data_IF_505978173437
#
_entry.id   IF_505978173437
#
_cell.length_a   1.000
_cell.length_b   1.000
_cell.length_c   1.000
_cell.angle_alpha   90.00
_cell.angle_beta   90.00
_cell.angle_gamma   90.00
#
_symmetry.space_group_name_H-M   'P 1'
#
loop_
_entity.id
_entity.type
_entity.pdbx_description
1 polymer ?
#
# COMPACT_ATOMS: atom_id res chain seq x y z
N UNK A 1 -17.25 20.16 -44.47
CA UNK A 1 -17.18 19.17 -44.58
C UNK A 1 -16.33 19.09 -43.49
N UNK A 2 -17.15 18.75 -42.20
CA UNK A 2 -15.96 18.43 -41.32
C UNK A 2 -15.35 16.73 -41.20
N UNK A 3 -13.97 16.69 -41.63
CA UNK A 3 -13.34 15.36 -41.12
C UNK A 3 -13.44 15.10 -39.80
N UNK A 4 -13.99 13.71 -39.43
CA UNK A 4 -14.09 13.19 -37.97
C UNK A 4 -12.98 12.48 -38.45
N UNK A 5 -12.12 13.09 -36.90
CA UNK A 5 -10.47 12.32 -36.50
C UNK A 5 -10.83 11.32 -35.98
N UNK A 6 -10.77 9.78 -36.63
CA UNK A 6 -10.93 8.36 -35.97
C UNK A 6 -9.66 8.57 -34.87
N UNK A 7 -9.67 8.56 -33.57
CA UNK A 7 -9.23 8.10 -32.82
C UNK A 7 -7.95 7.07 -33.37
N UNK A 8 -6.49 7.74 -33.28
CA UNK A 8 -5.37 6.43 -34.15
C UNK A 8 -5.77 5.54 -33.04
N UNK A 9 -5.61 3.76 -33.80
CA UNK A 9 -5.84 2.90 -32.97
C UNK A 9 -4.20 2.83 -31.97
N UNK A 10 -4.38 2.36 -30.49
CA UNK A 10 -3.09 2.73 -29.97
C UNK A 10 -2.75 0.90 -30.05
N UNK A 11 -3.20 0.32 -31.13
CA UNK A 11 -2.66 -1.14 -31.71
C UNK A 11 -1.35 -1.39 -31.82
N UNK A 12 -0.53 -0.49 -32.44
CA UNK A 12 0.53 -0.02 -32.99
C UNK A 12 1.43 -1.10 -31.96
N UNK A 13 1.39 -1.24 -30.96
CA UNK A 13 2.44 -1.35 -29.64
C UNK A 13 2.16 -2.97 -29.09
N UNK A 14 1.11 -3.59 -29.72
CA UNK A 14 0.30 -5.16 -28.84
C UNK A 14 1.30 -6.15 -30.16
N UNK A 15 2.27 -7.04 -30.18
CA UNK A 15 2.30 -8.23 -30.64
C UNK A 15 1.64 -9.29 -29.86
N UNK A 16 0.54 -9.84 -30.60
CA UNK A 16 -0.31 -10.67 -30.00
C UNK A 16 0.75 -11.68 -30.73
N UNK A 17 0.73 -13.15 -30.00
CA UNK A 17 1.66 -14.24 -29.61
C UNK A 17 0.50 -15.07 -29.44
N UNK A 18 -0.42 -16.23 -30.36
CA UNK A 18 -0.45 -17.44 -29.59
C UNK A 18 0.72 -18.65 -30.04
N UNK A 19 1.55 -18.98 -29.42
CA UNK A 19 2.36 -19.88 -30.25
C UNK A 19 1.81 -21.04 -28.79
N UNK A 20 0.57 -22.04 -29.43
CA UNK A 20 0.10 -22.91 -28.95
C UNK A 20 1.61 -24.16 -29.46
N UNK A 21 2.06 -24.54 -28.33
CA UNK A 21 2.95 -25.26 -29.03
C UNK A 21 2.70 -27.11 -28.92
N UNK A 22 1.04 -27.04 -27.83
CA UNK A 22 1.05 -29.09 -27.92
C UNK A 22 -0.56 -28.69 -27.42
N UNK A 23 -0.86 -29.74 -27.45
CA UNK A 23 -2.19 -29.79 -26.56
C UNK A 23 -2.45 -30.10 -25.09
N UNK A 24 -1.27 -29.83 -24.29
CA UNK A 24 -1.54 -30.01 -22.92
C UNK A 24 -0.70 -28.41 -22.80
N UNK A 25 -0.61 -27.55 -23.28
CA UNK A 25 -0.08 -26.39 -22.93
C UNK A 25 -1.04 -24.93 -22.99
N UNK A 26 -1.40 -24.04 -22.62
CA UNK A 26 -2.27 -22.71 -23.01
C UNK A 26 -3.61 -22.86 -23.50
N UNK A 27 -4.13 -24.78 -23.25
CA UNK A 27 -5.31 -25.13 -23.41
C UNK A 27 -6.60 -24.22 -22.96
N UNK A 28 -6.53 -23.30 -21.71
CA UNK A 28 -6.86 -21.84 -21.02
C UNK A 28 -6.84 -20.68 -21.59
N UNK A 29 -5.42 -20.68 -22.15
CA UNK A 29 -5.10 -19.24 -22.67
C UNK A 29 -5.68 -18.76 -23.94
N UNK A 30 -6.49 -17.38 -23.50
CA UNK A 30 -7.41 -16.98 -24.73
C UNK A 30 -6.31 -16.33 -25.62
N UNK A 31 -5.49 -15.10 -24.98
CA UNK A 31 -4.85 -14.41 -25.83
C UNK A 31 -3.45 -13.79 -24.26
N UNK A 32 -2.45 -13.64 -25.37
CA UNK A 32 -1.55 -13.54 -24.77
C UNK A 32 -0.89 -12.00 -25.54
N UNK A 33 -0.64 -10.79 -24.63
CA UNK A 33 -0.23 -9.48 -25.08
C UNK A 33 0.97 -8.98 -24.32
N UNK A 34 1.65 -9.34 -24.91
CA UNK A 34 3.15 -8.48 -24.33
C UNK A 34 3.20 -6.82 -23.94
N UNK A 35 3.28 -6.58 -22.42
CA UNK A 35 3.70 -5.26 -22.12
C UNK A 35 5.48 -4.80 -22.57
N UNK A 36 5.69 -3.51 -22.94
CA UNK A 36 6.63 -2.77 -22.75
C UNK A 36 7.23 -3.70 -21.25
N UNK A 37 8.45 -3.40 -21.52
CA UNK A 37 9.52 -3.69 -20.38
C UNK A 37 9.32 -2.62 -19.02
N UNK A 38 9.64 -3.09 -17.77
CA UNK A 38 9.32 -2.31 -16.94
C UNK A 38 10.41 -1.00 -17.85
N UNK A 39 12.13 -0.98 -17.77
CA UNK A 39 13.05 -0.03 -18.22
C UNK A 39 11.91 0.80 -18.72
N UNK A 40 11.35 0.59 -20.21
CA UNK A 40 10.72 1.49 -20.89
C UNK A 40 9.87 2.14 -20.18
N UNK A 41 9.08 1.98 -19.31
CA UNK A 41 8.32 3.12 -18.44
C UNK A 41 9.12 3.97 -17.23
N UNK A 42 10.16 3.12 -16.87
CA UNK A 42 10.70 4.07 -15.81
C UNK A 42 12.08 5.39 -17.02
N UNK A 43 12.58 4.67 -18.14
CA UNK A 43 12.73 5.61 -19.00
C UNK A 43 11.70 6.99 -19.66
N UNK A 44 10.26 6.58 -19.86
CA UNK A 44 9.85 7.94 -19.85
C UNK A 44 9.72 8.88 -18.59
N UNK A 45 9.58 8.21 -17.26
CA UNK A 45 9.22 8.61 -15.96
C UNK A 45 10.03 8.38 -15.38
N UNK A 46 11.60 8.94 -15.23
CA UNK A 46 12.61 8.75 -14.63
C UNK A 46 12.90 9.54 -13.46
N UNK A 47 13.25 9.60 -12.52
CA UNK A 47 13.01 9.92 -10.86
C UNK A 47 15.05 9.99 -10.66
N UNK A 48 15.92 9.73 -11.32
CA UNK A 48 16.94 9.29 -10.68
C UNK A 48 17.43 10.66 -10.68
N UNK A 49 18.27 11.33 -9.86
CA UNK A 49 18.99 12.94 -9.21
C UNK A 49 17.77 13.40 -9.05
N UNK A 50 16.56 13.25 -9.05
CA UNK A 50 15.35 14.32 -8.61
C UNK A 50 15.11 14.21 -7.46
N UNK A 51 14.48 15.53 -6.98
CA UNK A 51 14.18 15.92 -5.54
C UNK A 51 12.96 14.87 -4.97
N UNK A 52 12.60 13.57 -6.23
CA UNK A 52 11.37 12.82 -5.65
C UNK A 52 12.29 11.43 -5.21
N UNK A 53 13.36 10.95 -6.31
CA UNK A 53 14.53 10.17 -5.25
C UNK A 53 14.94 10.24 -3.96
N UNK A 54 15.05 11.56 -3.33
CA UNK A 54 15.37 12.41 -2.35
C UNK A 54 14.65 11.89 -1.61
N UNK A 55 13.38 12.14 -1.69
CA UNK A 55 12.28 11.89 -0.85
C UNK A 55 11.61 10.78 -0.46
N UNK A 56 12.22 9.84 -1.51
CA UNK A 56 11.82 8.03 -1.05
C UNK A 56 12.39 7.48 -0.50
N UNK A 57 14.20 8.01 -0.63
CA UNK A 57 15.13 7.20 -0.09
C UNK A 57 15.03 7.91 1.53
N UNK A 58 15.36 9.02 1.64
CA UNK A 58 14.99 9.99 2.93
C UNK A 58 14.04 9.45 3.97
N UNK A 59 12.69 9.02 2.97
CA UNK A 59 11.53 8.68 4.00
C UNK A 59 11.84 7.16 4.31
N UNK A 60 12.36 6.17 3.12
CA UNK A 60 12.52 4.75 3.81
C UNK A 60 13.55 5.06 4.77
N UNK A 61 14.59 5.94 5.15
CA UNK A 61 14.97 6.00 6.38
C UNK A 61 14.86 6.13 7.45
N UNK A 62 13.97 6.93 7.35
CA UNK A 62 12.99 7.51 8.84
C UNK A 62 12.23 6.77 9.22
N UNK A 63 11.50 5.52 8.10
CA UNK A 63 10.50 4.79 8.61
C UNK A 63 11.18 3.87 9.17
N UNK A 64 13.18 3.35 8.62
CA UNK A 64 14.06 2.15 9.59
C UNK A 64 13.96 2.95 11.09
N UNK A 65 14.77 4.42 11.25
CA UNK A 65 14.49 4.96 12.42
C UNK A 65 13.60 4.60 13.17
N UNK A 66 12.05 5.04 12.97
CA UNK A 66 10.73 5.05 13.74
C UNK A 66 10.97 3.44 14.27
N UNK A 67 11.02 2.23 13.22
CA UNK A 67 10.86 0.99 13.42
C UNK A 67 11.90 0.00 14.45
N UNK A 68 13.30 0.53 14.25
CA UNK A 68 13.87 0.03 15.07
C UNK A 68 14.34 1.49 16.36
N UNK A 69 13.36 2.42 16.82
CA UNK A 69 13.24 2.86 18.00
C UNK A 69 14.33 4.00 17.95
N UNK A 70 15.15 4.70 16.86
CA UNK A 70 15.95 5.52 17.04
C UNK A 70 15.44 6.91 16.74
N UNK A 71 14.27 7.33 16.33
CA UNK A 71 13.22 8.43 15.97
C UNK A 71 11.87 7.78 16.96
N UNK A 72 11.42 8.81 17.29
CA UNK A 72 10.05 8.44 18.50
C UNK A 72 8.79 9.12 17.95
N UNK A 73 9.04 9.27 16.94
CA UNK A 73 7.74 9.61 15.78
C UNK A 73 7.20 8.88 15.45
N UNK A 74 5.46 8.95 15.44
CA UNK A 74 4.94 7.25 15.29
C UNK A 74 4.46 7.58 13.66
N UNK A 75 4.56 6.76 12.74
CA UNK A 75 4.32 6.32 11.42
C UNK A 75 3.18 6.18 10.96
N UNK A 76 2.33 6.52 10.08
CA UNK A 76 0.96 7.04 10.36
C UNK A 76 0.74 7.04 8.46
N UNK A 77 0.55 6.01 8.09
CA UNK A 77 0.12 5.47 6.78
C UNK A 77 -1.48 5.82 6.63
N UNK A 78 -1.90 6.96 5.67
CA UNK A 78 -3.07 7.10 5.74
C UNK A 78 -4.03 7.82 4.21
N UNK A 79 -5.18 7.49 3.86
CA UNK A 79 -4.87 7.95 2.45
C UNK A 79 -6.12 6.95 2.01
N UNK A 80 -7.01 6.73 1.02
CA UNK A 80 -7.83 6.05 0.47
C UNK A 80 -7.77 4.17 0.42
N UNK A 81 -8.79 3.93 0.67
CA UNK A 81 -8.87 1.91 0.57
C UNK A 81 -8.39 1.71 -0.60
N UNK A 82 -8.76 2.37 -1.83
CA UNK A 82 -8.09 2.45 -3.31
C UNK A 82 -7.92 3.09 -3.81
N UNK A 83 -7.48 3.72 -4.84
CA UNK A 83 -7.35 4.48 -6.05
C UNK A 83 -8.04 4.44 -7.10
N UNK A 84 -9.21 4.73 -7.50
CA UNK A 84 -9.77 4.58 -8.65
C UNK A 84 -10.16 5.61 -9.37
N UNK A 85 -9.60 7.05 -9.04
CA UNK A 85 -9.53 8.53 -9.59
C UNK A 85 -8.40 9.08 -9.13
N UNK A 86 -7.62 9.11 -10.33
CA UNK A 86 -6.48 9.74 -9.99
C UNK A 86 -6.13 11.69 -10.11
N UNK A 87 -7.09 12.18 -9.70
CA UNK A 87 -7.31 13.15 -10.12
C UNK A 87 -8.34 13.57 -8.47
N UNK A 88 -8.87 12.88 -8.13
CA UNK A 88 -9.15 13.49 -6.46
C UNK A 88 -7.80 12.47 -5.39
N UNK A 89 -7.25 11.51 -5.89
CA UNK A 89 -5.96 10.95 -5.38
C UNK A 89 -5.27 12.23 -5.17
N UNK A 90 -4.57 13.41 -6.28
CA UNK A 90 -3.71 14.20 -6.37
C UNK A 90 -4.66 15.16 -5.40
N UNK A 91 -5.95 15.65 -5.73
CA UNK A 91 -6.52 16.89 -4.78
C UNK A 91 -5.88 16.33 -3.28
N UNK A 92 -6.45 14.99 -3.22
CA UNK A 92 -6.19 14.32 -1.46
C UNK A 92 -4.74 13.79 -0.98
N UNK A 93 -3.56 14.31 -1.75
CA UNK A 93 -2.63 14.49 -1.44
C UNK A 93 -2.35 16.08 -1.42
N UNK A 94 -2.78 16.88 -2.09
CA UNK A 94 -2.69 18.39 -2.16
C UNK A 94 -2.90 18.86 -0.47
N UNK A 95 -4.34 18.10 -0.06
CA UNK A 95 -4.97 18.42 1.58
C UNK A 95 -4.20 17.93 2.60
N UNK A 96 -3.38 16.81 1.71
CA UNK A 96 -2.32 16.07 3.51
C UNK A 96 -1.04 16.39 3.04
N UNK A 97 -0.65 16.96 2.27
CA UNK A 97 0.88 17.68 2.22
C UNK A 97 1.02 18.63 3.56
N UNK A 98 0.11 19.67 3.63
CA UNK A 98 0.24 20.83 4.65
C UNK A 98 0.17 20.04 6.40
N UNK A 99 -0.55 19.05 6.67
CA UNK A 99 -0.75 18.62 7.82
C UNK A 99 0.59 17.19 7.86
N UNK A 100 1.53 16.67 6.48
CA UNK A 100 2.11 16.43 7.02
C UNK A 100 3.50 17.40 7.47
N UNK A 101 3.40 18.38 6.73
CA UNK A 101 4.22 20.05 7.40
C UNK A 101 4.25 19.96 8.78
N UNK A 102 3.02 20.30 9.42
CA UNK A 102 2.61 20.68 10.68
C UNK A 102 2.87 19.70 11.22
N UNK A 103 2.15 18.50 11.34
CA UNK A 103 2.81 16.99 12.25
C UNK A 103 4.46 16.96 12.13
N UNK A 104 5.14 16.98 11.18
CA UNK A 104 6.65 16.89 10.88
C UNK A 104 7.48 16.31 12.18
N UNK A 105 7.01 17.08 13.72
CA UNK A 105 7.71 16.36 14.77
C UNK A 105 7.91 15.54 15.21
N UNK A 106 6.31 14.80 14.90
CA UNK A 106 5.30 14.04 15.91
C UNK A 106 5.10 13.08 14.65
N UNK A 107 4.97 13.32 13.58
CA UNK A 107 4.35 11.75 13.49
C UNK A 107 5.07 12.28 11.64
N UNK A 108 5.74 11.28 10.96
CA UNK A 108 5.92 10.42 9.72
C UNK A 108 4.75 9.90 9.37
N UNK A 109 4.18 10.91 8.05
CA UNK A 109 2.94 10.79 7.19
C UNK A 109 3.82 10.09 6.03
N UNK A 110 2.72 9.33 5.25
CA UNK A 110 2.66 8.27 4.14
C UNK A 110 1.65 8.39 3.82
N UNK A 111 1.21 9.22 2.52
CA UNK A 111 0.26 8.69 1.82
C UNK A 111 -0.24 7.34 1.19
N UNK A 112 -1.29 6.54 1.57
CA UNK A 112 -1.91 5.25 0.99
C UNK A 112 -1.98 5.42 -0.10
N UNK A 113 -1.82 5.06 -1.29
CA UNK A 113 -1.88 4.46 -2.68
C UNK A 113 -1.83 3.11 -3.04
N UNK A 114 -2.98 2.73 -3.36
CA UNK A 114 -3.12 1.63 -3.27
C UNK A 114 -4.17 1.08 -4.29
N UNK A 115 -2.97 0.27 -5.46
CA UNK A 115 -3.53 0.38 -6.69
C UNK A 115 -4.59 -1.30 -7.23
N UNK A 116 -3.83 -2.15 -6.09
CA UNK A 116 -3.95 -3.41 -6.68
C UNK A 116 -5.16 -3.78 -5.56
N UNK A 117 -6.10 -4.39 -5.63
CA UNK A 117 -7.05 -5.03 -4.63
C UNK A 117 -7.34 -6.80 -5.01
N UNK A 118 -7.19 -7.32 -3.30
CA UNK A 118 -7.19 -8.79 -3.46
C UNK A 118 -8.56 -8.67 -3.79
N UNK A 119 -9.05 -9.80 -3.81
CA UNK A 119 -10.56 -10.30 -4.09
C UNK A 119 -10.77 -11.52 -3.75
N UNK A 120 -11.49 -11.90 -3.12
CA UNK A 120 -12.16 -12.84 -2.56
C UNK A 120 -13.04 -14.10 -3.65
N UNK A 121 -13.93 -13.20 -4.45
CA UNK A 121 -14.58 -13.64 -5.53
C UNK A 121 -14.16 -12.83 -6.51
N UNK A 122 -14.92 -12.05 -7.24
CA UNK A 122 -14.50 -11.87 -8.65
C UNK A 122 -15.15 -9.92 -8.35
N UNK A 123 -14.32 -8.99 -8.89
CA UNK A 123 -14.49 -7.39 -8.57
C UNK A 123 -13.51 -7.05 -9.30
N UNK A 124 -13.82 -5.51 -9.01
CA UNK A 124 -13.09 -4.56 -9.80
C UNK A 124 -11.31 -5.14 -9.23
N UNK A 125 -10.28 -4.98 -9.68
CA UNK A 125 -8.97 -6.21 -9.23
C UNK A 125 -8.19 -4.63 -9.03
N UNK A 126 -8.65 -3.15 -8.59
CA UNK A 126 -7.78 -1.90 -9.47
C UNK A 126 -7.33 -1.53 -10.09
N UNK A 127 -6.73 -0.03 -10.09
CA UNK A 127 -6.87 0.83 -10.58
C UNK A 127 -5.49 -0.03 -12.35
N UNK A 128 -4.83 0.08 -11.73
CA UNK A 128 -3.20 -1.24 -13.03
C UNK A 128 -4.51 -1.80 -13.64
N UNK A 129 -5.11 -2.93 -12.92
CA UNK A 129 -5.68 -3.73 -13.83
C UNK A 129 -7.11 -3.24 -14.38
N UNK A 130 -7.72 -2.17 -14.34
CA UNK A 130 -8.71 -1.86 -15.21
C UNK A 130 -8.91 -0.43 -14.40
N UNK A 131 -7.96 0.47 -15.01
CA UNK A 131 -8.40 1.79 -15.11
C UNK A 131 -9.34 2.84 -15.18
N UNK A 132 -10.09 2.34 -16.05
CA UNK A 132 -11.31 3.17 -17.02
C UNK A 132 -12.31 2.35 -16.05
N UNK A 133 -12.27 1.45 -15.11
CA UNK A 133 -13.38 0.55 -14.78
C UNK A 133 -14.83 0.30 -15.64
N UNK A 134 -14.30 0.09 -16.07
CA UNK A 134 -15.20 -0.46 -17.64
C UNK A 134 -14.91 -2.29 -18.72
N UNK A 135 -14.08 -2.36 -17.38
CA UNK A 135 -14.01 -4.29 -17.54
C UNK A 135 -12.94 -4.27 -18.89
N UNK A 136 -12.56 -3.18 -19.61
CA UNK A 136 -11.77 -3.05 -21.13
C UNK A 136 -9.86 -3.71 -20.90
N UNK A 137 -9.47 -3.82 -19.17
CA UNK A 137 -8.21 -4.81 -18.99
C UNK A 137 -6.98 -3.25 -18.88
N UNK A 138 -7.25 -2.18 -19.33
CA UNK A 138 -6.29 -1.99 -19.98
C UNK A 138 -4.57 -1.84 -18.97
N UNK A 139 -4.46 -3.02 -19.03
CA UNK A 139 -3.29 -2.83 -17.83
C UNK A 139 -1.88 -2.20 -18.55
N UNK A 140 -1.81 -1.89 -19.48
CA UNK A 140 -0.60 -0.95 -19.95
C UNK A 140 -0.55 0.48 -19.49
N UNK A 141 -1.98 0.82 -19.90
CA UNK A 141 -2.42 1.84 -19.81
C UNK A 141 -2.66 2.09 -17.83
N UNK A 142 -2.74 1.59 -17.17
CA UNK A 142 -3.05 1.49 -16.07
C UNK A 142 -1.99 1.38 -15.22
N UNK A 143 -0.91 0.43 -15.52
CA UNK A 143 0.90 1.03 -14.85
C UNK A 143 0.96 2.31 -15.38
N UNK A 144 1.27 2.76 -16.49
CA UNK A 144 1.42 3.99 -16.91
C UNK A 144 0.88 5.04 -15.67
N UNK A 145 -0.25 5.23 -15.90
CA UNK A 145 -1.26 6.09 -14.67
C UNK A 145 -0.79 5.92 -13.73
N UNK A 146 -0.74 4.37 -13.15
CA UNK A 146 -0.35 4.07 -11.68
C UNK A 146 1.20 5.20 -11.30
N UNK A 147 2.18 4.99 -12.52
CA UNK A 147 3.25 5.60 -12.40
C UNK A 147 3.30 6.98 -12.23
N UNK A 148 2.74 7.55 -13.37
CA UNK A 148 2.51 9.44 -13.24
C UNK A 148 2.23 9.69 -11.94
N UNK A 149 1.06 8.98 -11.12
CA UNK A 149 0.46 9.57 -10.39
C UNK A 149 1.44 9.32 -8.84
N UNK A 150 2.01 8.28 -8.94
CA UNK A 150 3.10 8.08 -7.79
C UNK A 150 4.06 9.33 -7.98
N UNK A 151 4.32 9.52 -8.78
CA UNK A 151 5.71 10.93 -9.00
C UNK A 151 4.65 12.00 -8.60
N UNK A 152 3.83 12.36 -9.60
CA UNK A 152 2.89 13.77 -8.98
C UNK A 152 2.92 13.80 -7.50
N UNK A 153 2.63 12.96 -6.67
CA UNK A 153 2.30 13.13 -5.28
C UNK A 153 3.56 12.98 -4.76
N UNK A 154 4.14 12.43 -5.40
CA UNK A 154 6.38 12.28 -4.79
C UNK A 154 6.74 14.04 -5.15
N UNK A 155 6.27 14.33 -6.00
CA UNK A 155 6.82 15.76 -6.49
C UNK A 155 5.86 16.99 -5.30
N UNK A 156 4.85 16.98 -5.36
CA UNK A 156 4.00 17.74 -3.69
C UNK A 156 5.33 17.23 -2.70
N UNK A 157 6.17 16.59 -2.69
CA UNK A 157 6.32 16.34 -1.26
C UNK A 157 5.69 15.01 -0.10
N UNK A 158 5.14 14.39 -0.59
CA UNK A 158 3.82 13.38 -0.01
C UNK A 158 4.72 12.10 -0.50
N UNK A 159 5.61 11.27 0.64
CA UNK A 159 5.91 10.30 0.00
C UNK A 159 4.60 8.82 0.00
N UNK A 160 4.55 8.19 -0.77
CA UNK A 160 3.80 7.33 -1.12
C UNK A 160 3.98 5.59 -0.51
N UNK A 161 2.67 5.02 -0.15
CA UNK A 161 2.60 4.03 0.36
C UNK A 161 1.49 2.91 -0.49
N UNK A 162 1.88 1.50 -0.61
CA UNK A 162 1.11 0.62 -1.51
C UNK A 162 1.57 -0.73 -0.76
N UNK A 163 -0.22 -1.49 -1.44
CA UNK A 163 0.44 -3.59 -1.14
C UNK A 163 0.65 -3.52 -2.34
N UNK A 164 1.70 -4.51 -2.32
CA UNK A 164 2.34 -5.62 -3.06
C UNK A 164 1.32 -6.88 -3.44
N UNK A 165 0.33 -6.43 -4.35
CA UNK A 165 -0.65 -7.88 -4.50
C UNK A 165 0.01 -8.73 -5.53
N UNK A 166 0.56 -8.10 -6.97
CA UNK A 166 0.85 -8.41 -7.56
C UNK A 166 2.96 -8.72 -8.10
N UNK A 167 3.60 -9.62 -8.15
CA UNK A 167 4.83 -9.63 -8.30
C UNK A 167 5.31 -9.46 -9.12
N UNK A 168 5.16 -8.65 -10.49
CA UNK A 168 5.61 -7.92 -11.27
C UNK A 168 5.21 -6.65 -10.91
N UNK A 169 4.28 -5.92 -10.90
CA UNK A 169 3.66 -4.55 -10.61
C UNK A 169 5.27 -4.01 -9.88
N UNK A 170 5.59 -4.01 -8.75
CA UNK A 170 6.86 -3.66 -8.29
C UNK A 170 7.86 -3.47 -9.20
N UNK A 171 8.16 -3.95 -10.31
CA UNK A 171 9.14 -3.59 -10.84
C UNK A 171 9.00 -2.29 -11.72
N UNK A 172 7.77 -2.14 -12.15
CA UNK A 172 7.33 -0.88 -12.79
C UNK A 172 7.25 0.45 -11.71
N UNK A 173 6.90 0.05 -10.52
CA UNK A 173 6.86 1.18 -9.49
C UNK A 173 7.33 1.01 -8.59
N UNK A 174 7.98 0.09 -8.31
CA UNK A 174 8.41 0.29 -6.96
C UNK A 174 9.51 1.01 -6.52
N UNK A 175 10.27 1.61 -7.34
CA UNK A 175 11.22 2.36 -7.04
C UNK A 175 10.48 3.91 -6.53
N UNK A 176 9.52 4.16 -6.65
CA UNK A 176 8.23 5.11 -6.09
C UNK A 176 7.45 4.72 -4.55
N UNK A 177 8.04 4.27 -3.93
CA UNK A 177 7.12 3.25 -2.97
C UNK A 177 8.33 3.81 -1.81
N UNK A 178 7.65 4.26 -0.74
CA UNK A 178 8.11 4.80 0.39
C UNK A 178 8.25 3.64 1.75
N UNK A 179 6.79 3.10 1.55
CA UNK A 179 6.56 1.71 2.32
C UNK A 179 5.84 0.95 1.46
N UNK A 180 5.43 0.01 1.80
CA UNK A 180 4.79 -1.28 1.51
C UNK A 180 3.98 -2.37 2.28
N UNK A 181 3.14 -2.79 1.64
CA UNK A 181 2.58 -4.40 3.07
C UNK A 181 2.42 -5.14 2.04
N UNK A 182 1.83 -6.41 2.62
CA UNK A 182 1.51 -7.80 2.17
C UNK A 182 0.44 -7.67 2.76
N UNK A 183 -0.83 -8.25 1.84
CA UNK A 183 -2.23 -7.93 2.75
C UNK A 183 -2.20 -9.79 3.13
N UNK A 184 -3.19 -9.91 4.10
CA UNK A 184 -3.60 -11.15 5.01
C UNK A 184 -4.09 -12.18 4.01
N UNK A 185 -4.05 -12.00 3.08
CA UNK A 185 -4.57 -13.57 1.77
C UNK A 185 -3.39 -13.30 1.48
N UNK A 186 -2.63 -12.82 1.62
CA UNK A 186 -1.12 -13.36 0.71
C UNK A 186 -0.02 -13.46 1.71
N UNK A 187 0.05 -13.20 3.02
CA UNK A 187 1.00 -13.13 3.83
C UNK A 187 1.54 -15.17 3.66
N UNK A 188 0.90 -15.75 3.90
CA UNK A 188 1.16 -16.87 3.97
C UNK A 188 1.93 -17.37 2.86
N UNK A 189 1.56 -16.59 1.78
CA UNK A 189 2.28 -16.84 0.16
C UNK A 189 3.99 -17.04 -0.06
N UNK A 190 4.91 -17.92 0.08
CA UNK A 190 6.31 -18.17 -0.52
C UNK A 190 6.84 -17.44 -1.33
N UNK A 191 5.70 -16.85 -2.53
CA UNK A 191 6.33 -15.53 -3.49
C UNK A 191 6.04 -14.38 -2.92
N UNK A 192 4.99 -14.10 -1.98
CA UNK A 192 5.55 -12.59 -1.42
C UNK A 192 6.18 -12.67 -0.48
N UNK A 193 6.82 -13.62 -0.09
CA UNK A 193 7.84 -13.18 1.31
C UNK A 193 9.18 -12.99 0.45
N UNK A 194 9.60 -13.81 -0.74
CA UNK A 194 10.72 -14.02 -1.53
C UNK A 194 10.20 -12.46 -2.19
N UNK A 195 9.38 -12.23 -2.80
CA UNK A 195 9.21 -10.50 -3.06
C UNK A 195 9.55 -9.84 -1.90
N UNK A 196 8.76 -9.93 -0.99
CA UNK A 196 9.41 -8.83 0.08
C UNK A 196 10.96 -8.50 0.64
N UNK A 197 11.66 -10.12 0.27
CA UNK A 197 13.22 -9.55 0.48
C UNK A 197 14.05 -9.46 -0.27
N UNK A 198 13.59 -8.73 -1.12
CA UNK A 198 13.97 -8.04 -2.46
C UNK A 198 13.74 -6.71 -2.72
N UNK A 199 12.73 -6.02 -1.68
CA UNK A 199 11.55 -4.73 -2.13
C UNK A 199 12.81 -3.90 -1.54
N UNK A 200 13.01 -2.77 -1.60
CA UNK A 200 13.48 -1.58 -1.08
C UNK A 200 13.34 -0.91 -0.35
N UNK A 201 11.65 -1.19 -0.08
CA UNK A 201 11.13 -0.53 1.18
C UNK A 201 10.94 -0.98 2.22
N UNK A 202 10.72 -0.78 3.74
CA UNK A 202 10.02 -1.33 4.74
C UNK A 202 8.97 -2.04 4.33
N UNK A 203 8.73 -3.35 4.61
CA UNK A 203 7.24 -4.08 4.09
C UNK A 203 6.87 -4.49 5.72
N UNK A 204 5.50 -3.95 5.54
CA UNK A 204 4.35 -4.44 6.73
C UNK A 204 3.37 -5.63 5.96
N UNK A 205 3.78 -7.03 7.10
CA UNK A 205 2.99 -8.13 6.70
C UNK A 205 1.44 -7.83 7.64
N UNK A 206 0.94 -8.12 7.04
CA UNK A 206 -0.77 -7.99 7.73
C UNK A 206 -0.83 -9.35 8.59
N UNK A 207 -1.77 -9.84 10.04
CA UNK A 207 -1.48 -10.84 10.19
C UNK A 207 -3.07 -11.81 9.26
N UNK A 208 -2.87 -12.75 9.43
CA UNK A 208 -4.07 -13.87 9.02
C UNK A 208 -5.56 -13.09 9.20
N UNK A 209 -6.13 -13.29 8.22
CA UNK A 209 -7.98 -12.95 8.12
C UNK A 209 -8.63 -13.42 9.53
N UNK A 210 -8.20 -14.57 10.12
CA UNK A 210 -8.75 -15.45 11.31
C UNK A 210 -8.20 -14.58 12.64
N UNK A 211 -7.42 -13.62 12.17
CA UNK A 211 -6.20 -13.01 13.76
C UNK A 211 -5.39 -13.89 13.90
N UNK A 212 -4.59 -14.69 13.15
CA UNK A 212 -3.45 -15.55 13.28
C UNK A 212 -2.44 -14.12 13.13
N UNK A 213 -1.33 -14.25 14.60
CA UNK A 213 -0.42 -13.53 13.85
C UNK A 213 0.94 -14.16 13.32
N UNK A 214 1.26 -15.40 14.02
CA UNK A 214 2.22 -16.58 13.70
C UNK A 214 2.27 -16.76 12.14
N UNK A 215 1.54 -16.10 11.50
CA UNK A 215 1.76 -16.32 10.00
C UNK A 215 2.49 -14.97 9.49
N UNK A 216 2.37 -13.98 10.14
CA UNK A 216 3.10 -12.78 9.88
C UNK A 216 4.37 -12.75 10.33
N UNK A 217 4.84 -13.34 11.60
CA UNK A 217 5.86 -13.43 12.37
C UNK A 217 7.18 -14.13 11.37
N UNK A 218 6.56 -15.53 10.90
CA UNK A 218 7.20 -16.57 9.83
C UNK A 218 7.14 -16.12 8.90
N UNK A 219 6.24 -15.05 8.29
CA UNK A 219 7.04 -14.11 7.07
C UNK A 219 8.05 -13.35 6.96
N UNK A 220 7.98 -12.54 8.27
CA UNK A 220 8.88 -11.76 8.76
C UNK A 220 10.25 -12.48 8.85
N UNK A 221 10.41 -12.78 9.58
CA UNK A 221 11.65 -14.17 9.63
C UNK A 221 12.15 -14.57 8.18
N UNK A 222 11.06 -15.51 7.28
CA UNK A 222 11.65 -15.63 5.88
C UNK A 222 12.17 -14.35 5.45
N UNK A 223 11.04 -13.56 4.76
CA UNK A 223 11.93 -12.37 4.00
C UNK A 223 12.66 -11.42 4.71
N UNK A 224 13.58 -11.50 5.81
CA UNK A 224 14.37 -11.19 6.64
C UNK A 224 16.25 -11.47 6.08
N UNK A 225 15.95 -12.63 5.10
CA UNK A 225 16.63 -13.99 4.73
C UNK A 225 16.91 -13.07 3.03
N UNK A 226 18.24 -13.85 2.48
CA UNK A 226 17.96 -13.90 1.14
C UNK A 226 17.64 -15.04 0.56
N UNK A 227 17.10 -14.91 -0.41
CA UNK A 227 16.53 -15.72 -1.09
C UNK A 227 16.88 -15.91 -2.96
N UNK A 228 16.63 -17.15 -3.68
CA UNK A 228 16.63 -17.30 -5.14
C UNK A 228 15.13 -17.52 -5.45
N UNK A 229 14.42 -16.98 -6.33
CA UNK A 229 13.51 -17.13 -7.04
C UNK A 229 13.33 -16.50 -8.22
N UNK A 230 12.59 -16.89 -9.61
CA UNK A 230 12.26 -16.56 -10.43
C UNK A 230 11.67 -15.36 -10.41
N UNK A 231 11.71 -14.40 -11.17
CA UNK A 231 10.94 -13.22 -11.76
C UNK A 231 11.24 -12.42 -12.58
N UNK A 232 10.83 -11.06 -12.87
CA UNK A 232 11.56 -10.43 -14.17
C UNK A 232 12.19 -9.48 -14.10
N UNK A 233 13.38 -9.46 -14.98
CA UNK A 233 14.18 -8.12 -15.05
C UNK A 233 14.12 -7.11 -15.59
N UNK A 234 14.22 -5.75 -15.22
CA UNK A 234 13.77 -4.47 -15.45
C UNK A 234 13.51 -4.23 -17.09
N UNK A 235 14.39 -5.21 -17.92
CA UNK A 235 14.37 -5.23 -19.50
C UNK A 235 13.01 -6.24 -20.17
N UNK A 236 12.64 -6.93 -19.09
CA UNK A 236 10.80 -7.67 -19.27
C UNK A 236 11.78 -9.43 -19.16
N UNK A 237 13.17 -9.63 -18.94
CA UNK A 237 13.50 -10.88 -19.60
C UNK A 237 12.87 -11.85 -18.43
N UNK A 238 12.52 -12.65 -18.27
CA UNK A 238 12.27 -14.10 -17.22
C UNK A 238 14.23 -13.66 -16.46
N UNK A 239 13.92 -14.25 -15.04
CA UNK A 239 15.03 -14.11 -14.43
C UNK A 239 15.24 -14.61 -12.95
N UNK A 240 16.45 -15.51 -12.61
CA UNK A 240 16.79 -15.73 -11.14
C UNK A 240 17.14 -14.58 -10.27
N UNK A 241 16.31 -14.24 -9.84
CA UNK A 241 16.77 -13.32 -8.52
C UNK A 241 16.87 -13.77 -7.25
N UNK A 242 18.21 -13.23 -6.88
CA UNK A 242 19.14 -13.25 -5.46
C UNK A 242 19.10 -12.15 -4.73
N UNK A 243 18.14 -11.69 -3.30
CA UNK A 243 17.86 -10.66 -2.50
C UNK A 243 19.08 -11.10 -1.38
N UNK A 244 18.94 -10.17 -0.47
CA UNK A 244 19.62 -10.02 1.09
C UNK A 244 18.95 -10.68 1.88
N UNK A 245 17.89 -10.36 1.78
CA UNK A 245 16.85 -10.16 2.91
C UNK A 245 15.98 -8.76 2.99
N UNK A 246 15.04 -8.85 3.76
CA UNK A 246 14.96 -7.01 4.11
C UNK A 246 14.45 -6.86 5.72
N UNK A 247 15.27 -6.35 6.34
CA UNK A 247 15.51 -6.27 7.69
C UNK A 247 14.72 -5.01 8.26
N UNK A 248 13.80 -4.02 7.67
CA UNK A 248 12.34 -3.80 8.00
C UNK A 248 11.15 -4.20 7.67
N UNK A 249 11.21 -5.89 7.56
CA UNK A 249 10.29 -6.09 7.53
C UNK A 249 8.90 -6.39 9.10
N UNK A 250 7.89 -6.04 9.02
CA UNK A 250 7.20 -5.93 10.45
C UNK A 250 5.65 -6.34 10.29
N UNK A 251 5.22 -6.59 11.49
CA UNK A 251 3.82 -7.19 11.52
C UNK A 251 2.35 -5.62 11.60
N UNK A 252 1.85 -5.87 10.99
CA UNK A 252 0.42 -5.10 10.81
C UNK A 252 -0.55 -5.67 11.69
N UNK A 253 -1.56 -5.45 12.69
CA UNK A 253 -2.58 -5.83 13.47
C UNK A 253 -3.66 -5.25 12.72
N UNK A 254 -4.33 -6.06 12.09
CA UNK A 254 -5.68 -5.68 11.20
C UNK A 254 -7.03 -6.57 12.10
N UNK A 255 -6.84 -6.97 13.19
CA UNK A 255 -7.96 -7.88 13.59
C UNK A 255 -8.05 -8.90 13.08
N UNK A 256 -8.85 -10.00 13.35
CA UNK A 256 -9.33 -11.29 12.59
C UNK A 256 -10.91 -11.52 12.96
N UNK A 257 -11.17 -12.76 13.89
CA UNK A 257 -12.39 -12.88 14.46
C UNK A 257 -13.11 -11.47 15.45
N UNK A 258 -12.15 -11.31 15.81
CA UNK A 258 -12.41 -9.69 16.93
C UNK A 258 -11.15 -8.80 16.34
N UNK A 259 -11.71 -7.61 16.95
CA UNK A 259 -9.96 -6.38 17.09
C UNK A 259 -9.04 -7.13 17.95
N UNK A 260 -7.86 -6.45 17.37
CA UNK A 260 -6.92 -6.68 18.11
C UNK A 260 -5.76 -5.42 18.19
N UNK A 261 -6.40 -4.41 18.46
CA UNK A 261 -5.95 -3.29 18.94
C UNK A 261 -5.77 -2.46 20.14
N UNK A 262 -6.21 -3.44 20.91
CA UNK A 262 -6.04 -2.90 22.11
C UNK A 262 -5.16 -3.27 23.39
N UNK A 263 -4.71 -2.52 24.11
CA UNK A 263 -3.36 -3.22 24.92
C UNK A 263 -3.11 -4.61 25.81
N UNK A 264 -3.84 -5.24 25.36
CA UNK A 264 -3.84 -6.65 25.49
C UNK A 264 -3.28 -7.35 24.87
N UNK A 265 -4.32 -7.53 23.86
CA UNK A 265 -4.07 -7.70 22.47
C UNK A 265 -2.32 -7.39 21.73
N UNK A 266 -2.31 -6.07 21.83
CA UNK A 266 -1.27 -5.75 21.56
C UNK A 266 0.56 -6.30 22.60
N UNK A 267 -0.05 -6.43 23.47
CA UNK A 267 0.92 -7.25 24.74
C UNK A 267 1.31 -8.34 24.77
N UNK A 268 -0.22 -9.43 23.93
CA UNK A 268 0.39 -10.69 23.34
C UNK A 268 1.25 -10.44 22.20
N UNK A 269 0.78 -9.89 21.46
CA UNK A 269 1.51 -9.62 19.47
C UNK A 269 2.77 -9.82 19.98
N UNK A 270 3.16 -8.67 21.01
CA UNK A 270 4.63 -8.40 21.03
C UNK A 270 5.65 -9.70 22.25
N UNK A 271 4.83 -10.53 22.97
CA UNK A 271 5.51 -11.43 23.24
C UNK A 271 5.87 -12.75 22.52
N UNK A 272 4.17 -12.82 20.78
CA UNK A 272 5.13 -13.46 19.86
C UNK A 272 6.37 -12.97 19.29
N UNK A 273 6.63 -11.88 19.09
CA UNK A 273 7.50 -11.27 18.42
C UNK A 273 8.67 -11.21 19.34
N UNK A 274 8.79 -11.02 20.47
CA UNK A 274 10.04 -11.33 20.95
C UNK A 274 10.33 -13.22 21.31
N UNK A 275 9.79 -14.32 21.09
CA UNK A 275 9.56 -15.10 21.42
C UNK A 275 10.18 -16.02 20.03
N UNK A 276 10.01 -15.39 18.50
CA UNK A 276 10.41 -15.26 17.55
C UNK A 276 12.04 -14.37 17.27
N UNK A 277 11.92 -13.86 18.64
CA UNK A 277 13.31 -12.86 17.99
C UNK A 277 13.61 -11.82 17.41
N UNK A 278 12.16 -11.24 17.37
CA UNK A 278 11.94 -10.16 16.44
C UNK A 278 11.70 -8.85 16.91
N UNK A 279 11.99 -7.32 16.80
CA UNK A 279 11.73 -6.58 17.03
C UNK A 279 9.93 -5.86 17.41
N UNK A 280 10.49 -6.06 18.84
CA UNK A 280 9.21 -6.06 20.20
C UNK A 280 7.82 -5.03 19.57
N UNK A 281 7.53 -4.59 18.11
CA UNK A 281 7.15 -3.45 17.57
C UNK A 281 6.61 -3.78 16.84
N UNK A 282 4.90 -3.36 16.64
CA UNK A 282 4.26 -3.69 15.54
C UNK A 282 3.58 -2.25 14.83
N UNK A 283 2.94 -1.93 13.85
CA UNK A 283 2.02 -1.05 13.08
C UNK A 283 0.58 -1.71 13.64
N UNK A 284 -0.91 -0.82 13.61
CA UNK A 284 -2.08 -1.07 13.80
C UNK A 284 -2.24 -0.36 12.80
N UNK A 285 -3.59 -1.56 11.76
CA UNK A 285 -4.61 -0.78 10.82
C UNK A 285 -5.50 -0.32 11.58
N UNK A 286 -5.95 0.36 11.98
CA UNK A 286 -7.27 1.17 12.43
C UNK A 286 -8.57 0.38 11.88
N UNK A 287 -8.55 0.43 10.27
CA UNK A 287 -9.65 -0.32 9.76
C UNK A 287 -9.95 -1.62 9.47
N UNK A 288 -10.43 -2.30 9.03
CA UNK A 288 -10.65 -3.43 8.31
C UNK A 288 -11.87 -4.33 10.33
N UNK A 289 -11.01 -5.01 10.33
CA UNK A 289 -11.87 -6.08 11.47
C UNK A 289 -11.52 -5.32 12.86
N UNK A 290 -10.54 -4.14 12.95
CA UNK A 290 -10.04 -3.23 13.97
C UNK A 290 -11.61 -2.43 13.86
N UNK A 291 -11.99 -2.00 13.13
CA UNK A 291 -13.62 -1.02 13.25
C UNK A 291 -13.96 -2.02 12.89
N UNK A 292 -14.53 -3.21 12.67
CA UNK A 292 -15.94 -3.89 12.33
C UNK A 292 -16.51 -3.22 11.04
N UNK A 293 -15.39 -2.97 10.50
CA UNK A 293 -15.91 -2.37 8.91
C UNK A 293 -16.65 -1.12 9.07
N UNK A 294 -16.78 -0.79 10.25
CA UNK A 294 -17.30 0.56 10.37
C UNK A 294 -16.79 1.64 9.97
N UNK A 295 -16.18 2.44 9.30
CA UNK A 295 -14.93 3.62 8.86
C UNK A 295 -15.14 4.77 10.13
N UNK A 296 -16.03 4.89 10.75
CA UNK A 296 -16.39 6.02 12.07
C UNK A 296 -15.85 5.18 12.89
N UNK A 297 -15.43 4.34 13.18
CA UNK A 297 -14.80 3.36 14.79
C UNK A 297 -13.01 3.28 14.14
N UNK A 298 -12.79 4.06 12.91
CA UNK A 298 -11.30 4.20 12.99
C UNK A 298 -10.78 5.41 13.99
N UNK A 299 -11.21 6.21 13.90
CA UNK A 299 -11.11 7.36 15.25
C UNK A 299 -11.47 6.90 16.57
N UNK A 300 -12.04 5.55 16.72
CA UNK A 300 -12.12 5.27 18.47
C UNK A 300 -10.51 4.18 18.46
N UNK A 301 -10.70 3.39 17.33
CA UNK A 301 -8.96 2.67 17.51
C UNK A 301 -8.01 3.80 17.62
N UNK A 302 -7.97 4.69 16.63
CA UNK A 302 -6.65 5.74 16.68
C UNK A 302 -7.02 6.29 18.19
N UNK A 303 -7.87 6.79 19.21
CA UNK A 303 -8.16 7.26 20.21
C UNK A 303 -7.27 6.21 21.28
N UNK A 304 -7.49 5.18 21.20
CA UNK A 304 -7.17 3.76 21.66
C UNK A 304 -5.69 3.75 21.99
N UNK A 305 -5.38 3.46 20.96
CA UNK A 305 -3.65 3.97 20.33
C UNK A 305 -2.91 5.07 20.92
N UNK A 306 -3.69 6.18 21.05
CA UNK A 306 -3.36 7.00 21.59
C UNK A 306 -3.16 7.69 23.01
N UNK A 307 -4.29 6.93 23.58
CA UNK A 307 -4.26 6.37 25.13
C UNK A 307 -2.91 5.18 25.69
N UNK A 308 -2.71 4.68 24.70
CA UNK A 308 -1.31 3.51 24.37
C UNK A 308 -0.08 4.38 24.52
N UNK A 309 0.10 4.62 23.66
CA UNK A 309 1.33 5.78 23.39
C UNK A 309 1.23 6.77 24.93
N UNK A 310 0.44 7.53 25.10
CA UNK A 310 0.36 8.37 26.38
C UNK A 310 0.58 7.54 27.84
N UNK A 311 0.04 6.17 27.44
CA UNK A 311 0.07 5.52 28.97
C UNK A 311 2.01 4.87 28.83
N UNK A 312 2.77 5.60 28.03
CA UNK A 312 4.20 4.83 28.10
C UNK A 312 4.30 3.78 26.63
N UNK A 313 3.42 3.02 26.17
CA UNK A 313 3.55 1.99 25.23
C UNK A 313 4.38 2.62 24.18
N UNK A 314 5.72 2.11 23.87
CA UNK A 314 6.61 1.91 22.67
C UNK A 314 6.72 0.92 21.53
N UNK A 315 5.44 -0.39 21.96
CA UNK A 315 5.56 -1.31 21.09
C UNK A 315 4.65 -1.12 19.63
N UNK A 316 4.00 0.31 19.31
CA UNK A 316 3.07 0.56 18.74
C UNK A 316 4.32 1.76 18.09
N UNK A 317 4.36 1.44 16.54
CA UNK A 317 5.39 2.18 16.36
C UNK A 317 4.64 3.02 15.18
N UNK A 318 3.41 2.45 14.59
CA UNK A 318 2.82 3.34 13.56
C UNK A 318 1.38 2.56 13.31
N UNK A 319 0.63 3.43 13.03
CA UNK A 319 -0.51 3.28 12.56
C UNK A 319 -1.47 3.20 10.90
N UNK A 320 -2.22 2.69 10.56
CA UNK A 320 -2.81 2.44 8.97
C UNK A 320 -4.32 3.04 9.10
N UNK A 321 -4.38 4.01 8.17
CA UNK A 321 -6.06 4.84 8.19
C UNK A 321 -6.24 4.86 7.21
N UNK A 322 -7.33 4.65 6.74
CA UNK A 322 -8.36 4.40 5.59
C UNK A 322 -9.31 5.65 5.53
N UNK A 323 -9.09 6.70 4.59
CA UNK A 323 -9.10 7.88 4.76
C UNK A 323 -9.29 8.38 3.13
N UNK A 324 -10.82 8.82 2.78
CA UNK A 324 -10.47 9.86 1.74
C UNK A 324 -11.39 11.37 1.87
N UNK A 325 -11.65 12.10 0.80
CA UNK A 325 -12.12 13.29 0.66
C UNK A 325 -13.85 13.35 1.38
N UNK A 326 -14.16 12.81 0.73
CA UNK A 326 -15.38 11.95 1.62
C UNK A 326 -15.72 10.81 2.37
N UNK A 327 -16.71 10.69 3.22
CA UNK A 327 -16.94 9.77 3.78
C UNK A 327 -17.57 8.32 3.29
N UNK A 328 -17.50 7.25 3.90
CA UNK A 328 -18.11 6.18 3.60
C UNK A 328 -17.30 5.52 2.26
N UNK A 329 -18.39 4.71 1.90
CA UNK A 329 -17.97 4.27 0.69
C UNK A 329 -19.72 4.06 -0.74
N UNK A 330 -19.18 4.00 -1.94
CA UNK A 330 -20.28 3.39 -2.77
C UNK A 330 -20.25 2.65 -3.49
N UNK A 331 -21.60 1.85 -3.91
CA UNK A 331 -21.32 1.21 -5.34
C UNK A 331 -21.15 1.10 -6.30
N UNK A 332 -20.51 0.49 -7.06
CA UNK A 332 -20.30 0.29 -8.62
C UNK A 332 -19.76 -1.07 -8.61
N UNK A 333 -20.05 -1.15 -10.28
CA UNK A 333 -19.87 -2.45 -10.81
C UNK A 333 -19.74 -1.94 -12.09
N UNK A 334 -18.22 -2.28 -12.62
CA UNK A 334 -17.60 -2.08 -13.14
C UNK A 334 -18.32 -2.70 -14.86
N UNK A 335 -18.04 -1.94 -16.16
CA UNK A 335 -18.68 -2.17 -17.31
C UNK A 335 -20.27 -2.15 -16.94
N UNK A 336 -20.93 -2.00 -16.11
CA UNK A 336 -22.47 -2.06 -15.58
C UNK A 336 -23.12 -0.28 -14.99
N UNK A 337 -22.06 0.44 -14.61
CA UNK A 337 -22.41 1.35 -13.78
C UNK A 337 -21.83 2.88 -14.65
N UNK A 338 -22.84 3.78 -14.64
CA UNK A 338 -21.68 5.01 -15.19
C UNK A 338 -20.53 5.78 -14.61
N UNK A 339 -19.09 5.50 -14.80
CA UNK A 339 -18.48 6.14 -14.14
C UNK A 339 -18.37 7.76 -13.48
N UNK A 340 -19.26 8.52 -14.96
CA UNK A 340 -19.60 9.85 -14.46
C UNK A 340 -20.62 10.18 -13.45
N UNK A 341 -21.26 9.19 -13.02
CA UNK A 341 -22.13 9.17 -11.75
C UNK A 341 -21.58 9.14 -10.72
N UNK A 342 -20.21 8.60 -10.45
CA UNK A 342 -19.41 8.55 -9.15
C UNK A 342 -19.41 10.20 -8.40
N UNK A 343 -19.64 9.73 -6.99
CA UNK A 343 -19.19 10.53 -6.23
C UNK A 343 -17.95 10.85 -6.17
N UNK A 344 -17.44 12.19 -6.17
CA UNK A 344 -15.90 12.94 -6.31
C UNK A 344 -15.63 12.06 -4.67
N UNK A 345 -14.24 11.79 -4.67
CA UNK A 345 -13.47 11.80 -3.44
C UNK A 345 -13.75 10.57 -2.46
N UNK A 346 -14.83 10.04 -2.62
CA UNK A 346 -15.74 8.69 -2.13
C UNK A 346 -15.10 7.58 -2.63
N UNK A 347 -14.65 6.49 -1.88
CA UNK A 347 -14.33 5.44 -2.07
C UNK A 347 -15.46 4.28 -2.90
N UNK A 348 -15.18 3.63 -3.77
CA UNK A 348 -15.79 2.81 -4.41
C UNK A 348 -15.26 1.08 -3.64
N UNK A 349 -14.85 1.06 -3.16
CA UNK A 349 -14.12 -0.52 -2.29
C UNK A 349 -14.33 -0.35 -0.85
N UNK A 350 -13.22 -0.44 0.43
CA UNK A 350 -13.95 -0.08 2.01
C UNK A 350 -14.57 0.94 1.29
N UNK A 351 -15.32 1.66 3.22
CA UNK A 351 -15.68 2.44 3.17
C UNK A 351 -14.32 3.30 4.36
N UNK A 352 -14.11 4.44 3.82
CA UNK A 352 -12.79 5.37 4.52
C UNK A 352 -13.63 6.10 5.44
N UNK A 353 -12.53 7.00 6.40
CA UNK A 353 -12.99 7.91 7.10
C UNK A 353 -13.45 9.40 6.38
N UNK A 354 -14.01 10.18 6.17
CA UNK A 354 -13.78 11.75 6.03
C UNK A 354 -12.93 12.48 6.60
N UNK A 355 -12.60 13.12 5.08
CA UNK A 355 -11.70 14.45 5.83
C UNK A 355 -11.42 14.87 7.29
N UNK A 356 -12.69 15.42 7.88
CA UNK A 356 -12.62 15.87 8.97
C UNK A 356 -12.34 15.08 9.81
N UNK A 357 -13.11 13.65 10.26
CA UNK A 357 -12.42 12.70 11.48
C UNK A 357 -10.90 12.58 10.93
N UNK A 358 -10.52 12.35 9.28
CA UNK A 358 -8.74 12.20 9.50
C UNK A 358 -7.97 13.11 10.15
N UNK A 359 -8.06 14.45 10.13
CA UNK A 359 -7.90 15.32 10.92
C UNK A 359 -7.68 14.66 12.06
N UNK A 360 -9.38 15.08 12.62
CA UNK A 360 -9.55 14.43 14.33
C UNK A 360 -8.24 13.52 14.59
N UNK A 361 -8.42 12.34 13.50
CA UNK A 361 -6.93 11.10 14.12
C UNK A 361 -5.84 12.00 14.13
N UNK A 362 -5.37 12.58 13.37
CA UNK A 362 -3.78 13.03 13.29
C UNK A 362 -3.80 14.01 14.42
N UNK A 363 -4.39 14.85 14.82
CA UNK A 363 -4.59 15.52 16.07
C UNK A 363 -4.15 14.84 17.09
N UNK A 364 -5.11 13.83 17.00
CA UNK A 364 -4.94 12.77 18.65
C UNK A 364 -3.84 12.20 18.71
N UNK A 365 -3.56 11.20 17.72
CA UNK A 365 -2.10 11.13 17.87
C UNK A 365 -0.64 11.85 18.06
N UNK A 366 -0.87 12.66 17.32
CA UNK A 366 0.69 13.83 17.08
C UNK A 366 0.49 14.34 18.84
N UNK A 367 -0.87 14.54 19.42
CA UNK A 367 -1.06 15.06 20.73
C UNK A 367 -0.42 14.11 21.94
N UNK A 368 -1.08 12.34 21.21
CA UNK A 368 -0.01 11.52 21.93
C UNK A 368 1.43 11.34 22.00
N UNK A 369 1.81 11.44 21.01
CA UNK A 369 3.69 11.45 20.44
C UNK A 369 3.79 12.84 21.52
N UNK A 370 3.36 13.77 22.22
CA UNK A 370 3.84 15.75 22.69
C UNK A 370 3.52 14.71 23.86
N UNK A 371 2.48 14.27 24.44
CA UNK A 371 2.10 13.95 25.88
C UNK A 371 3.32 13.34 26.24
N UNK A 372 3.47 11.74 25.38
CA UNK A 372 4.24 10.67 25.86
C UNK A 372 6.51 11.64 26.27
N UNK A 373 6.38 12.29 25.38
CA UNK A 373 8.15 13.18 25.35
C UNK A 373 7.63 13.72 26.60
N UNK A 374 6.67 14.72 26.94
CA UNK A 374 6.67 15.49 28.28
C UNK A 374 6.62 14.29 29.30
N UNK A 375 6.07 13.31 29.57
CA UNK A 375 6.20 12.06 30.72
C UNK A 375 7.94 11.74 30.97
N UNK A 376 8.75 11.82 30.36
CA UNK A 376 9.54 11.23 29.53
C UNK A 376 11.03 12.50 30.03
N UNK A 377 10.69 13.63 30.37
CA UNK A 377 11.40 14.89 30.66
C UNK A 377 11.18 15.30 32.26
#
# INVERSE_FOLDING_TARGET
MTAKHAPASSDAWHTRSIDKTSQTDDERIKDITVLPPPEHLIRFFPIGGTPVETLISQTRQRIHNILHGQDDRLLVIIGPCSIHDPVAAVDYARRLKPLRDQYADTLEIVMRVYFEKPRTTVGWKGLINDPYLDESYRIDEGLRIARQLLIEINRLGLPAGSEFLDVISPQYIGDLIAWGAIGARTTESQVHRELASGLSAPIGFKNGTDGNIKIATDAIQAASRGHHFLSVHKNGQVAIVQTNGNKDCHVILRGGKAPNYDATSVAASVKELEAAKLPPRLMVDCSHANSSKQHEKQLEVARDIAGQITGGSRSIFGVMIESHIEAGAQKFTPGKDEVGALKYGQSITDACLGWDDSLQALDVLSNAVKTARQAKA
#
